data_IF_723773378193
#
_entry.id   IF_723773378193
#
_cell.length_a   1.000
_cell.length_b   1.000
_cell.length_c   1.000
_cell.angle_alpha   90.00
_cell.angle_beta   90.00
_cell.angle_gamma   90.00
#
_symmetry.space_group_name_H-M   'P 1'
#
loop_
_entity.id
_entity.type
_entity.pdbx_description
1 polymer ?
#
# COMPACT_ATOMS: atom_id res chain seq x y z
N UNK A 1 -14.58 -23.38 32.84
CA UNK A 1 -13.13 -24.36 32.03
C UNK A 1 -13.84 -24.73 30.69
N UNK A 2 -13.49 -23.99 29.26
CA UNK A 2 -14.22 -24.46 28.11
C UNK A 2 -13.83 -26.08 27.59
N UNK A 3 -15.23 -26.67 27.21
CA UNK A 3 -14.87 -27.88 26.40
C UNK A 3 -13.71 -28.06 25.50
N UNK A 4 -12.87 -28.65 25.15
CA UNK A 4 -11.69 -29.43 24.25
C UNK A 4 -12.76 -29.02 22.73
N UNK A 5 -13.29 -29.23 22.45
CA UNK A 5 -14.21 -28.64 21.35
C UNK A 5 -14.62 -27.30 21.24
N UNK A 6 -14.99 -26.87 21.87
CA UNK A 6 -15.68 -25.15 21.81
C UNK A 6 -13.98 -24.59 21.49
N UNK A 7 -12.89 -24.68 22.10
CA UNK A 7 -11.78 -24.27 21.77
C UNK A 7 -11.11 -24.89 20.82
N UNK A 8 -10.97 -25.84 19.86
CA UNK A 8 -11.02 -26.68 18.33
C UNK A 8 -11.88 -25.27 17.54
N UNK A 9 -12.88 -25.32 18.00
CA UNK A 9 -14.29 -24.45 16.64
C UNK A 9 -13.99 -23.34 17.36
N UNK A 10 -13.02 -22.71 18.23
CA UNK A 10 -13.06 -21.07 18.31
C UNK A 10 -11.49 -20.86 17.39
N UNK A 11 -10.55 -21.62 17.16
CA UNK A 11 -9.55 -21.94 16.92
C UNK A 11 -9.57 -21.85 15.41
N UNK A 12 -11.09 -22.97 14.94
CA UNK A 12 -10.79 -22.83 13.64
C UNK A 12 -11.83 -21.23 13.10
N UNK A 13 -12.49 -20.84 13.67
CA UNK A 13 -13.58 -19.45 13.70
C UNK A 13 -12.46 -18.41 13.62
N UNK A 14 -11.41 -18.19 14.02
CA UNK A 14 -9.93 -17.43 13.94
C UNK A 14 -9.44 -16.89 12.38
N UNK A 15 -9.16 -18.11 11.85
CA UNK A 15 -9.23 -18.57 10.37
C UNK A 15 -8.07 -17.84 10.16
N UNK A 16 -6.61 -17.83 11.27
CA UNK A 16 -5.40 -17.05 10.89
C UNK A 16 -4.92 -17.95 10.06
N UNK A 17 -4.03 -17.73 8.97
CA UNK A 17 -3.32 -18.33 7.75
C UNK A 17 -2.20 -19.38 8.54
N UNK A 18 -1.33 -19.89 8.13
CA UNK A 18 -0.03 -20.95 8.44
C UNK A 18 0.90 -20.09 9.01
N UNK A 19 1.06 -20.57 10.15
CA UNK A 19 1.90 -20.11 11.34
C UNK A 19 3.71 -20.71 11.33
N UNK A 20 4.18 -21.12 9.91
CA UNK A 20 5.38 -21.89 9.72
C UNK A 20 5.92 -20.32 9.81
N UNK A 21 7.34 -20.49 10.61
CA UNK A 21 7.76 -19.27 10.46
C UNK A 21 7.42 -18.04 11.25
N UNK A 22 6.45 -18.16 11.73
CA UNK A 22 6.20 -16.64 12.35
C UNK A 22 6.28 -16.60 13.44
N UNK A 23 6.04 -15.50 14.28
CA UNK A 23 6.31 -15.12 15.86
C UNK A 23 5.12 -14.59 16.49
N UNK A 24 4.32 -15.22 16.90
CA UNK A 24 3.05 -14.64 17.37
C UNK A 24 3.16 -14.83 18.89
N UNK A 25 2.26 -13.47 19.38
CA UNK A 25 1.59 -13.30 20.91
C UNK A 25 0.26 -13.44 21.06
N UNK A 26 -0.08 -13.83 21.92
CA UNK A 26 -1.13 -14.87 22.13
C UNK A 26 -2.05 -14.22 23.59
N UNK A 27 -2.76 -13.28 23.63
CA UNK A 27 -3.21 -12.55 25.05
C UNK A 27 -5.00 -12.94 25.14
N UNK A 28 -5.43 -13.70 26.48
CA UNK A 28 -6.54 -13.90 26.99
C UNK A 28 -6.16 -15.21 27.90
N UNK A 29 -7.26 -16.05 27.88
CA UNK A 29 -7.60 -17.00 28.78
C UNK A 29 -7.58 -18.48 28.02
N UNK A 30 -6.81 -19.39 28.80
CA UNK A 30 -6.84 -20.39 28.29
C UNK A 30 -5.77 -20.98 27.70
N UNK A 31 -4.65 -20.20 27.57
CA UNK A 31 -3.96 -19.85 26.62
C UNK A 31 -2.70 -21.52 26.01
N UNK A 32 -2.58 -22.38 26.92
CA UNK A 32 -2.23 -23.63 26.35
C UNK A 32 -2.70 -24.28 25.38
N UNK A 33 -3.75 -23.99 25.13
CA UNK A 33 -4.10 -25.36 24.58
C UNK A 33 -4.13 -24.43 22.99
N UNK A 34 -4.08 -23.43 22.39
CA UNK A 34 -3.69 -22.10 21.71
C UNK A 34 -2.52 -22.38 21.55
N UNK A 35 -1.41 -22.92 22.43
CA UNK A 35 0.03 -22.77 22.08
C UNK A 35 0.47 -24.02 21.71
N UNK A 36 -0.17 -25.17 22.20
CA UNK A 36 0.17 -26.09 21.53
C UNK A 36 -0.28 -26.28 20.08
N UNK A 37 -1.25 -25.74 19.90
CA UNK A 37 -1.95 -25.82 18.49
C UNK A 37 -0.90 -24.91 17.55
N UNK A 38 -0.80 -24.07 18.06
CA UNK A 38 0.42 -23.30 16.87
C UNK A 38 1.76 -23.57 16.91
N UNK A 39 1.99 -24.00 17.87
CA UNK A 39 3.40 -24.55 17.64
C UNK A 39 3.46 -26.21 16.76
N UNK A 40 2.50 -26.88 16.97
CA UNK A 40 1.61 -27.45 15.99
C UNK A 40 1.75 -27.17 14.07
N UNK A 41 1.00 -26.08 14.09
CA UNK A 41 1.20 -25.53 12.80
C UNK A 41 2.47 -25.07 12.29
N UNK A 42 3.34 -24.57 13.40
CA UNK A 42 4.79 -24.68 12.59
C UNK A 42 5.57 -23.16 13.30
N UNK A 43 4.62 -22.32 14.29
CA UNK A 43 4.70 -20.77 14.61
C UNK A 43 6.59 -21.19 15.84
N UNK A 44 7.43 -20.05 15.15
CA UNK A 44 8.77 -19.82 15.59
C UNK A 44 8.84 -19.76 17.10
N UNK A 45 7.91 -19.22 17.35
CA UNK A 45 7.95 -18.54 18.73
C UNK A 45 6.72 -18.00 19.43
N UNK A 46 5.72 -18.23 20.10
CA UNK A 46 4.82 -18.04 20.87
C UNK A 46 5.32 -17.74 22.51
N UNK A 47 4.18 -15.97 22.42
CA UNK A 47 4.65 -15.40 23.66
C UNK A 47 3.39 -15.43 24.67
N UNK A 48 2.84 -15.95 25.37
CA UNK A 48 1.52 -16.05 26.20
C UNK A 48 1.25 -14.66 27.07
N UNK A 49 0.38 -14.69 27.12
CA UNK A 49 -0.35 -13.10 27.89
C UNK A 49 -1.42 -13.71 28.93
N UNK A 50 -1.37 -14.37 29.84
CA UNK A 50 -2.48 -14.81 30.44
C UNK A 50 -3.31 -13.40 31.55
N UNK A 51 -4.57 -13.32 31.32
CA UNK A 51 -5.29 -12.73 31.23
C UNK A 51 -5.96 -12.59 33.01
N UNK A 52 -5.26 -13.86 33.45
CA UNK A 52 -5.56 -14.51 34.73
C UNK A 52 -5.24 -13.51 35.45
N UNK A 53 -3.64 -13.46 35.30
CA UNK A 53 -2.21 -12.36 35.51
C UNK A 53 -2.82 -11.47 35.70
N UNK A 54 -3.76 -10.58 34.25
CA UNK A 54 -3.75 -9.56 34.14
C UNK A 54 -4.74 -9.00 35.24
N UNK A 55 -6.02 -9.49 35.49
CA UNK A 55 -6.80 -9.55 36.33
C UNK A 55 -6.54 -8.69 37.45
N UNK A 56 -5.34 -9.49 38.24
CA UNK A 56 -4.83 -9.32 39.78
C UNK A 56 -3.53 -8.50 39.52
N UNK A 57 -3.06 -7.91 38.88
CA UNK A 57 -2.15 -6.98 38.17
C UNK A 57 -2.25 -6.30 37.00
N UNK A 58 -2.94 -5.93 36.43
CA UNK A 58 -3.32 -5.11 35.25
C UNK A 58 -2.57 -3.72 34.59
N UNK A 59 -1.70 -3.21 36.00
CA UNK A 59 -1.22 -1.67 35.72
C UNK A 59 0.90 -2.37 35.10
N UNK A 60 1.10 -3.58 35.95
CA UNK A 60 1.89 -4.11 35.65
C UNK A 60 1.87 -4.84 34.50
N UNK A 61 0.77 -5.52 34.00
CA UNK A 61 0.21 -6.32 32.67
C UNK A 61 0.58 -5.07 31.53
N UNK A 62 -0.09 -4.09 31.51
CA UNK A 62 0.20 -2.65 30.51
C UNK A 62 1.54 -2.37 30.09
N UNK A 63 1.76 -2.03 31.85
CA UNK A 63 3.24 -1.75 31.18
C UNK A 63 3.79 -2.48 31.07
N UNK A 64 4.26 -3.79 31.22
CA UNK A 64 4.67 -5.24 30.78
C UNK A 64 4.95 -5.44 28.91
N UNK A 65 3.66 -5.28 28.83
CA UNK A 65 2.96 -4.93 27.41
C UNK A 65 3.66 -4.37 26.41
N UNK A 66 3.50 -2.83 27.20
CA UNK A 66 4.01 -1.81 26.59
C UNK A 66 6.02 -1.49 26.44
N UNK A 67 6.13 -2.62 27.09
CA UNK A 67 7.91 -2.43 27.80
C UNK A 67 8.07 -3.91 26.90
N UNK A 68 7.69 -4.43 25.73
CA UNK A 68 7.95 -5.32 25.36
C UNK A 68 8.49 -5.04 23.89
N UNK A 69 9.43 -5.17 23.75
CA UNK A 69 10.08 -5.00 22.53
C UNK A 69 10.07 -5.94 21.49
N UNK A 70 9.34 -7.10 21.39
CA UNK A 70 9.61 -8.29 20.09
C UNK A 70 8.66 -7.44 19.21
N UNK A 71 9.05 -7.83 18.15
CA UNK A 71 8.48 -7.31 16.75
C UNK A 71 7.43 -9.00 16.95
N UNK A 72 6.01 -9.32 16.62
CA UNK A 72 4.98 -10.02 16.47
C UNK A 72 4.64 -9.98 14.75
N UNK A 73 4.74 -11.29 14.17
CA UNK A 73 3.87 -11.34 12.83
C UNK A 73 2.62 -11.49 13.30
N UNK A 74 1.94 -11.87 14.02
CA UNK A 74 0.45 -12.01 14.60
C UNK A 74 0.36 -11.96 16.24
N UNK A 75 -0.79 -10.79 16.02
CA UNK A 75 -1.24 -10.77 17.46
C UNK A 75 -2.84 -11.43 17.74
N UNK A 76 -3.07 -12.12 18.59
CA UNK A 76 -4.16 -13.22 18.30
C UNK A 76 -4.66 -12.84 20.25
N UNK A 77 -5.88 -11.51 19.62
CA UNK A 77 -6.63 -11.47 21.21
C UNK A 77 -7.98 -12.14 21.36
N UNK A 78 -7.81 -12.59 22.36
CA UNK A 78 -9.00 -13.68 23.12
C UNK A 78 -9.96 -12.85 23.57
N UNK A 79 -10.89 -12.53 23.58
CA UNK A 79 -11.58 -11.66 24.55
C UNK A 79 -12.15 -12.50 25.46
N UNK A 80 -12.72 -11.93 27.08
CA UNK A 80 -13.28 -12.49 27.48
C UNK A 80 -14.36 -11.02 28.11
N UNK A 81 -16.00 -11.25 28.66
CA UNK A 81 -16.92 -10.10 29.38
C UNK A 81 -16.41 -9.65 30.23
N UNK A 82 -15.10 -10.17 31.04
CA UNK A 82 -14.95 -9.76 32.20
C UNK A 82 -13.78 -8.53 32.49
N UNK A 83 -13.70 -8.12 31.10
CA UNK A 83 -12.29 -6.66 31.00
C UNK A 83 -12.56 -5.56 30.03
N UNK A 84 -13.89 -5.14 30.45
CA UNK A 84 -14.53 -3.98 29.48
C UNK A 84 -13.82 -2.79 28.63
N UNK A 85 -12.82 -2.08 29.92
CA UNK A 85 -12.33 -0.59 30.07
C UNK A 85 -10.82 -1.05 28.88
N UNK A 86 -10.27 -2.35 29.67
CA UNK A 86 -9.35 -2.44 29.54
C UNK A 86 -8.59 -3.00 28.33
N UNK A 87 -9.87 -3.47 27.57
CA UNK A 87 -9.54 -3.92 26.36
C UNK A 87 -9.24 -2.99 25.02
N UNK A 88 -9.82 -2.03 25.71
CA UNK A 88 -9.91 -0.76 24.65
C UNK A 88 -8.60 -0.12 24.55
N UNK A 89 -7.98 -0.13 25.48
CA UNK A 89 -6.18 0.15 25.68
C UNK A 89 -5.52 -0.94 25.40
N UNK A 90 -5.48 -1.82 26.01
CA UNK A 90 -4.84 -2.95 25.30
C UNK A 90 -5.12 -3.50 23.42
N UNK A 91 -6.05 -3.25 22.95
CA UNK A 91 -6.39 -3.10 21.38
C UNK A 91 -5.57 -2.04 21.11
N UNK A 92 -5.49 -0.40 21.35
CA UNK A 92 -4.78 0.56 21.18
C UNK A 92 -2.91 -0.06 21.29
N UNK A 93 -3.02 -0.36 22.34
CA UNK A 93 -1.12 -0.86 22.55
C UNK A 93 -0.63 -1.71 21.17
N UNK A 94 -1.45 -3.03 21.33
CA UNK A 94 -1.60 -3.80 20.09
C UNK A 94 -1.59 -3.33 18.68
N UNK A 95 -2.43 -1.93 18.74
CA UNK A 95 -2.41 -1.81 16.92
C UNK A 95 -1.28 -1.02 16.65
N UNK A 96 -0.64 -0.23 17.68
CA UNK A 96 0.55 0.53 17.94
C UNK A 96 2.04 -0.41 17.86
N UNK A 97 1.63 -1.64 17.69
CA UNK A 97 2.70 -2.70 17.88
C UNK A 97 2.90 -3.64 16.72
N UNK A 98 2.05 -3.53 15.46
CA UNK A 98 1.30 -3.45 14.23
C UNK A 98 2.65 -3.25 12.96
N UNK A 99 3.40 -4.51 12.63
CA UNK A 99 4.55 -3.84 11.61
C UNK A 99 3.77 -3.85 10.30
N UNK A 100 3.97 -3.54 9.11
CA UNK A 100 3.86 -3.10 8.30
C UNK A 100 2.69 -4.80 7.40
N UNK A 101 3.33 -5.93 7.98
CA UNK A 101 3.16 -7.09 7.56
C UNK A 101 2.75 -7.84 8.58
N UNK A 102 2.15 -7.52 10.07
CA UNK A 102 1.97 -8.22 10.63
C UNK A 102 0.04 -8.05 10.87
N UNK A 103 -0.46 -9.08 11.48
CA UNK A 103 -1.95 -9.35 11.40
C UNK A 103 -2.29 -9.29 13.04
N UNK A 104 -2.98 -8.69 13.06
CA UNK A 104 -4.13 -8.56 14.76
C UNK A 104 -5.30 -9.04 14.71
N UNK A 105 -5.58 -10.15 15.27
CA UNK A 105 -6.83 -10.34 15.24
C UNK A 105 -7.47 -10.67 16.85
N UNK A 106 -8.36 -10.40 16.20
CA UNK A 106 -9.15 -10.15 17.49
C UNK A 106 -10.70 -10.52 17.61
N UNK A 107 -10.73 -12.01 19.20
CA UNK A 107 -11.98 -12.38 18.71
C UNK A 107 -12.94 -11.70 19.86
N UNK A 108 -14.01 -11.17 19.35
CA UNK A 108 -14.91 -10.47 20.19
C UNK A 108 -16.53 -11.46 20.37
N UNK A 109 -17.03 -11.69 21.51
CA UNK A 109 -18.20 -12.26 22.18
C UNK A 109 -19.44 -11.30 21.84
N UNK A 110 -20.27 -11.91 21.06
CA UNK A 110 -21.38 -10.73 21.03
C UNK A 110 -22.28 -11.04 22.12
N UNK A 111 -22.05 -10.74 23.59
CA UNK A 111 -22.75 -10.61 24.54
C UNK A 111 -21.56 -9.53 25.69
N UNK A 112 -20.69 -9.39 24.75
CA UNK A 112 -19.91 -8.29 25.60
C UNK A 112 -20.03 -7.13 26.62
N UNK A 113 -20.39 -6.84 27.24
CA UNK A 113 -20.81 -5.33 27.80
C UNK A 113 -20.59 -4.28 27.24
N UNK A 114 -19.81 -4.18 26.69
CA UNK A 114 -18.88 -3.55 26.22
C UNK A 114 -19.25 -2.42 25.02
N UNK A 115 -19.17 -3.94 24.17
CA UNK A 115 -20.16 -3.62 23.06
C UNK A 115 -21.93 -3.72 22.91
N UNK A 116 -22.20 -4.35 23.81
CA UNK A 116 -23.94 -4.04 24.38
C UNK A 116 -24.70 -3.18 25.05
N UNK A 117 -24.31 -2.12 25.09
CA UNK A 117 -25.02 -0.49 25.65
C UNK A 117 -25.34 0.17 24.30
N UNK A 118 -25.29 0.77 23.59
CA UNK A 118 -25.30 1.86 22.88
C UNK A 118 -25.61 1.40 21.08
N UNK A 119 -26.88 1.99 20.69
CA UNK A 119 -27.30 1.89 18.98
C UNK A 119 -26.00 2.04 17.98
N UNK A 120 -25.09 2.77 18.31
CA UNK A 120 -23.92 2.70 17.30
C UNK A 120 -22.46 2.57 17.57
N UNK A 121 -22.67 0.99 18.24
CA UNK A 121 -21.27 0.27 18.61
C UNK A 121 -20.46 -0.47 17.32
N UNK A 122 -21.16 -0.96 16.42
CA UNK A 122 -19.98 -0.99 15.08
C UNK A 122 -19.22 0.25 14.33
N UNK A 123 -19.80 1.29 14.70
CA UNK A 123 -19.67 2.51 14.10
C UNK A 123 -18.24 3.05 15.29
N UNK A 124 -18.02 2.71 16.68
CA UNK A 124 -17.12 2.85 17.53
C UNK A 124 -15.97 1.85 17.24
N UNK A 125 -16.05 0.86 16.93
CA UNK A 125 -15.12 0.04 16.85
C UNK A 125 -14.44 0.01 14.94
N UNK A 126 -15.21 0.30 14.12
CA UNK A 126 -15.03 0.82 13.21
C UNK A 126 -13.80 2.55 12.82
N UNK A 127 -15.04 3.07 13.77
CA UNK A 127 -13.81 4.61 14.13
C UNK A 127 -12.66 4.37 14.76
N UNK A 128 -12.41 3.79 15.79
CA UNK A 128 -11.47 3.32 16.03
C UNK A 128 -10.19 2.42 15.07
N UNK A 129 -10.86 1.29 14.10
CA UNK A 129 -9.77 1.25 13.35
C UNK A 129 -9.87 1.67 11.84
N UNK A 130 -10.52 3.12 12.16
CA UNK A 130 -10.58 4.07 10.55
C UNK A 130 -9.40 3.76 10.20
N UNK A 131 -7.99 4.30 10.71
CA UNK A 131 -6.49 4.19 9.51
C UNK A 131 -6.17 2.60 9.88
N UNK A 132 -6.86 1.47 9.48
CA UNK A 132 -5.89 0.18 9.52
C UNK A 132 -7.04 -0.66 8.57
N UNK A 133 -6.50 -1.67 7.93
CA UNK A 133 -7.25 -2.32 7.40
C UNK A 133 -7.85 -3.29 8.21
N UNK A 134 -9.08 -3.51 7.71
CA UNK A 134 -9.82 -4.72 8.30
C UNK A 134 -11.40 -5.16 8.06
N UNK A 135 -10.87 -6.72 7.98
CA UNK A 135 -11.82 -8.15 7.68
C UNK A 135 -12.78 -8.09 8.90
N UNK A 136 -13.33 -8.49 8.50
CA UNK A 136 -14.54 -8.81 9.62
C UNK A 136 -15.38 -10.22 8.99
N UNK A 137 -15.09 -11.42 9.83
CA UNK A 137 -15.39 -12.73 9.60
C UNK A 137 -16.14 -13.02 10.48
N UNK A 138 -17.60 -13.29 10.64
CA UNK A 138 -18.35 -13.09 11.68
C UNK A 138 -18.80 -14.72 11.23
N UNK A 139 -18.46 -15.52 12.06
CA UNK A 139 -18.93 -16.80 12.46
C UNK A 139 -20.19 -16.85 12.25
N UNK A 140 -21.39 -16.66 11.43
CA UNK A 140 -22.49 -17.18 11.24
C UNK A 140 -22.67 -18.58 10.48
N UNK A 141 -22.80 -19.67 11.02
CA UNK A 141 -22.47 -21.09 10.56
C UNK A 141 -23.22 -22.11 11.04
N UNK A 142 -23.34 -22.08 12.53
CA UNK A 142 -23.65 -23.93 13.84
C UNK A 142 -23.89 -22.43 14.69
N UNK A 143 -25.13 -22.77 15.31
CA UNK A 143 -25.12 -23.12 16.76
C UNK A 143 -23.80 -23.83 17.25
N UNK A 144 -22.72 -23.21 17.47
CA UNK A 144 -22.09 -24.38 18.45
C UNK A 144 -22.93 -24.54 19.72
N UNK A 145 -22.71 -26.23 20.18
CA UNK A 145 -23.46 -26.17 21.28
C UNK A 145 -24.16 -25.13 21.74
N UNK A 146 -25.07 -25.54 22.30
CA UNK A 146 -25.67 -24.73 23.40
C UNK A 146 -24.77 -24.34 24.70
N UNK A 147 -24.27 -23.01 24.51
CA UNK A 147 -23.62 -22.07 25.40
C UNK A 147 -22.70 -21.71 24.67
N UNK A 148 -21.97 -21.40 23.28
CA UNK A 148 -21.19 -20.84 22.72
C UNK A 148 -22.14 -19.79 22.25
N UNK A 149 -21.83 -18.81 22.47
CA UNK A 149 -22.56 -17.00 22.00
C UNK A 149 -21.35 -17.14 20.75
N UNK A 150 -22.26 -16.87 19.65
CA UNK A 150 -21.43 -16.62 18.17
C UNK A 150 -20.24 -15.36 18.36
N UNK A 151 -19.52 -15.59 17.94
CA UNK A 151 -18.12 -14.05 17.71
C UNK A 151 -18.09 -13.97 16.60
N UNK A 152 -17.49 -12.71 16.88
CA UNK A 152 -17.11 -11.65 15.84
C UNK A 152 -15.46 -11.57 15.63
N UNK A 153 -14.61 -12.01 14.58
CA UNK A 153 -13.57 -12.39 14.65
C UNK A 153 -13.07 -11.27 13.58
N UNK A 154 -12.51 -10.09 13.89
CA UNK A 154 -11.58 -9.46 13.42
C UNK A 154 -10.27 -9.57 13.09
N UNK A 155 -9.99 -9.21 11.38
CA UNK A 155 -7.92 -9.41 11.02
C UNK A 155 -8.53 -8.10 11.17
N UNK A 156 -6.96 -7.29 11.11
CA UNK A 156 -6.47 -5.79 11.18
C UNK A 156 -5.13 -5.69 11.13
N UNK A 157 -4.74 -5.45 10.18
CA UNK A 157 -3.07 -5.30 9.72
C UNK A 157 -3.09 -3.65 9.29
N UNK A 158 -1.84 -2.87 9.50
CA UNK A 158 -1.60 -1.30 9.09
C UNK A 158 -1.74 -1.49 7.65
N UNK A 159 -2.85 -0.44 7.75
CA UNK A 159 -3.23 -0.11 5.87
C UNK A 159 -2.11 0.56 5.54
N UNK A 160 -2.02 0.34 4.39
CA UNK A 160 -1.03 0.91 3.56
C UNK A 160 -1.54 1.90 2.16
N UNK A 161 -0.28 2.84 2.11
CA UNK A 161 -0.77 3.55 1.56
C UNK A 161 -1.01 3.52 0.35
N UNK A 162 -1.77 3.76 -0.82
CA UNK A 162 -1.64 3.62 -2.14
C UNK A 162 -0.99 4.42 -3.23
N UNK A 163 -0.34 4.64 -4.34
CA UNK A 163 0.03 4.97 -5.37
C UNK A 163 -0.81 4.70 -6.37
N UNK A 164 -1.45 5.73 -6.95
CA UNK A 164 -2.08 5.83 -8.27
C UNK A 164 -1.28 5.98 -9.37
N UNK A 165 -0.74 5.13 -10.29
CA UNK A 165 0.09 5.27 -11.49
C UNK A 165 -0.52 5.53 -12.53
N UNK A 166 -0.49 6.51 -12.90
CA UNK A 166 -1.27 7.11 -14.46
C UNK A 166 -0.46 6.61 -15.51
N UNK A 167 -0.79 5.59 -15.76
CA UNK A 167 0.02 4.83 -17.00
C UNK A 167 -0.79 5.30 -18.35
N UNK A 168 0.14 5.66 -18.93
CA UNK A 168 -0.13 6.50 -20.27
C UNK A 168 1.31 7.07 -20.75
N UNK A 169 1.10 6.97 -22.81
CA UNK A 169 1.79 7.61 -23.64
C UNK A 169 1.66 9.28 -22.96
N UNK A 170 2.74 10.49 -23.41
CA UNK A 170 2.36 11.57 -23.64
C UNK A 170 0.91 11.89 -24.91
N UNK A 171 0.50 12.44 -24.10
CA UNK A 171 -0.79 13.18 -24.75
C UNK A 171 -2.01 12.19 -24.77
N UNK A 172 -2.18 11.30 -23.73
CA UNK A 172 -3.04 10.27 -23.80
C UNK A 172 -4.08 11.11 -22.50
N UNK A 173 -3.62 12.16 -22.05
CA UNK A 173 -5.01 12.94 -21.06
C UNK A 173 -4.62 12.70 -19.94
N UNK A 174 -3.85 12.22 -19.15
CA UNK A 174 -3.12 11.67 -17.97
C UNK A 174 -3.66 12.97 -17.08
N UNK A 175 -2.78 13.75 -17.55
CA UNK A 175 -3.10 15.12 -16.24
C UNK A 175 -4.37 15.61 -16.37
N UNK A 176 -5.36 15.10 -17.43
CA UNK A 176 -6.88 15.81 -17.19
C UNK A 176 -7.48 14.97 -16.75
N UNK A 177 -7.57 13.21 -16.72
CA UNK A 177 -7.73 12.11 -15.88
C UNK A 177 -7.57 12.51 -14.27
N UNK A 178 -6.14 12.66 -13.62
CA UNK A 178 -5.95 13.11 -12.81
C UNK A 178 -6.68 14.17 -12.28
N UNK A 179 -6.59 15.44 -12.82
CA UNK A 179 -7.86 16.35 -12.46
C UNK A 179 -9.25 16.26 -12.03
N UNK A 180 -9.64 15.48 -13.47
CA UNK A 180 -11.31 14.99 -13.13
C UNK A 180 -11.43 13.88 -11.89
N UNK A 181 -11.05 12.64 -12.34
CA UNK A 181 -11.31 11.79 -11.33
C UNK A 181 -10.62 11.95 -9.45
N UNK A 182 -9.71 12.85 -9.43
CA UNK A 182 -8.98 12.82 -8.06
C UNK A 182 -9.29 14.24 -8.03
N UNK A 183 -9.70 15.09 -7.91
CA UNK A 183 -10.34 16.70 -7.69
C UNK A 183 -10.70 16.46 -6.68
N UNK A 184 -11.57 15.78 -6.26
CA UNK A 184 -12.26 15.25 -5.13
C UNK A 184 -12.23 14.35 -4.26
N UNK A 185 -11.18 13.84 -4.42
CA UNK A 185 -10.72 12.48 -3.70
C UNK A 185 -9.67 12.89 -2.46
N UNK A 186 -9.32 14.25 -1.95
CA UNK A 186 -7.93 14.95 -1.20
C UNK A 186 -6.98 13.97 -1.38
N UNK A 187 -6.63 13.47 -1.97
CA UNK A 187 -5.16 12.50 -2.48
C UNK A 187 -4.66 14.00 -3.14
N UNK A 188 -3.24 13.85 -2.99
CA UNK A 188 -2.55 14.73 -3.39
C UNK A 188 -2.21 14.12 -4.88
N UNK A 189 -1.66 15.01 -6.00
CA UNK A 189 -1.09 14.60 -7.25
C UNK A 189 -0.12 14.92 -7.63
N UNK A 190 0.79 14.59 -7.42
CA UNK A 190 2.21 14.79 -7.72
C UNK A 190 2.53 14.53 -9.16
N UNK A 191 2.76 15.42 -9.67
CA UNK A 191 3.21 15.84 -11.06
C UNK A 191 4.68 15.04 -10.86
N UNK A 192 5.11 14.46 -12.11
CA UNK A 192 6.29 14.19 -12.40
C UNK A 192 7.07 15.02 -12.90
N UNK A 193 6.90 15.85 -14.54
CA UNK A 193 7.05 17.08 -15.19
C UNK A 193 7.36 17.81 -14.13
N UNK A 194 6.46 18.49 -13.63
CA UNK A 194 6.55 19.40 -12.30
C UNK A 194 7.83 19.45 -11.16
N UNK A 195 7.89 18.22 -11.06
CA UNK A 195 8.82 17.69 -9.63
C UNK A 195 10.68 17.82 -10.28
N UNK A 196 10.65 17.62 -11.88
CA UNK A 196 11.96 17.58 -12.50
C UNK A 196 12.07 18.66 -12.38
N UNK A 197 11.48 19.86 -12.73
CA UNK A 197 11.31 21.22 -12.36
C UNK A 197 11.86 21.95 -11.45
N UNK A 198 11.20 21.49 -10.56
CA UNK A 198 11.17 21.75 -8.63
C UNK A 198 12.95 21.75 -8.47
N UNK A 199 13.17 20.66 -9.44
CA UNK A 199 14.83 20.03 -8.40
C UNK A 199 15.53 21.06 -9.45
N UNK A 200 15.38 21.13 -10.86
CA UNK A 200 15.97 21.86 -11.49
C UNK A 200 16.15 23.44 -11.02
N UNK A 201 15.11 23.49 -10.76
CA UNK A 201 15.33 25.41 -9.95
C UNK A 201 15.70 25.10 -8.56
N UNK A 202 16.09 23.98 -7.96
CA UNK A 202 17.19 23.99 -6.58
C UNK A 202 15.78 24.10 -5.65
N UNK A 203 14.28 23.83 -5.74
CA UNK A 203 12.97 23.56 -4.77
C UNK A 203 13.25 22.48 -4.38
N UNK A 204 13.35 21.54 -4.63
CA UNK A 204 13.14 20.39 -4.41
C UNK A 204 14.63 19.58 -4.54
N UNK A 205 14.96 19.44 -3.31
CA UNK A 205 16.36 18.71 -2.71
C UNK A 205 15.95 16.69 -3.01
N UNK A 206 16.86 16.54 -3.90
CA UNK A 206 17.42 14.72 -4.12
C UNK A 206 18.49 14.69 -3.78
N UNK A 207 19.03 12.92 -4.34
CA UNK A 207 20.66 13.12 -4.18
C UNK A 207 21.13 13.64 -5.48
N UNK A 208 22.71 14.04 -5.25
CA UNK A 208 23.76 14.61 -6.06
C UNK A 208 23.34 14.22 -7.63
N UNK A 209 23.46 12.84 -8.08
CA UNK A 209 23.33 12.10 -9.02
C UNK A 209 22.03 12.20 -9.90
N UNK A 210 21.25 12.13 -9.35
CA UNK A 210 19.88 12.35 -9.66
C UNK A 210 19.60 13.71 -10.08
N UNK A 211 20.00 14.97 -9.71
CA UNK A 211 20.07 16.22 -9.40
C UNK A 211 21.34 16.51 -10.67
N UNK A 212 21.97 15.93 -11.16
CA UNK A 212 23.42 16.27 -12.36
C UNK A 212 22.83 15.73 -13.46
N UNK A 213 21.71 14.63 -13.15
CA UNK A 213 21.07 14.26 -14.68
C UNK A 213 19.99 15.15 -15.18
N UNK A 214 19.27 15.74 -14.02
CA UNK A 214 18.17 16.52 -14.34
C UNK A 214 18.63 18.20 -14.80
N UNK A 215 19.68 18.65 -13.81
CA UNK A 215 20.95 19.76 -14.42
C UNK A 215 21.01 19.71 -15.67
N UNK A 216 21.30 18.72 -16.15
CA UNK A 216 21.98 18.83 -17.62
C UNK A 216 20.58 18.88 -18.85
N UNK A 217 19.56 17.63 -18.35
CA UNK A 217 19.02 17.47 -19.40
C UNK A 217 17.75 18.06 -19.59
N UNK A 218 17.04 18.19 -18.37
CA UNK A 218 15.81 19.47 -18.28
C UNK A 218 15.47 19.95 -19.43
N UNK A 219 14.51 19.80 -19.88
CA UNK A 219 13.64 20.83 -20.86
C UNK A 219 12.36 20.09 -21.12
N UNK A 220 11.07 21.02 -21.52
CA UNK A 220 10.01 20.83 -21.12
C UNK A 220 9.41 20.00 -21.97
N UNK A 221 9.61 19.84 -22.97
CA UNK A 221 9.46 19.20 -24.47
C UNK A 221 10.48 18.16 -24.34
N UNK A 222 11.21 17.68 -23.57
CA UNK A 222 12.22 16.36 -23.01
C UNK A 222 11.94 15.43 -22.12
N UNK A 223 10.93 15.61 -21.80
CA UNK A 223 10.61 15.33 -19.85
C UNK A 223 10.50 13.38 -20.04
N UNK A 224 10.03 12.90 -21.39
CA UNK A 224 10.31 11.31 -21.55
C UNK A 224 11.58 10.69 -21.25
N UNK A 225 12.27 11.37 -22.31
CA UNK A 225 13.72 11.52 -22.14
C UNK A 225 14.24 11.47 -21.01
N UNK A 226 13.96 12.50 -20.35
CA UNK A 226 14.96 12.65 -18.98
C UNK A 226 14.28 11.66 -18.08
N UNK A 227 12.98 11.31 -17.70
CA UNK A 227 12.91 10.26 -17.63
C UNK A 227 13.43 8.97 -17.50
N UNK A 228 13.36 8.41 -19.30
CA UNK A 228 13.83 7.16 -19.37
C UNK A 228 15.56 7.08 -19.06
N UNK A 229 16.23 8.32 -19.02
CA UNK A 229 17.65 8.53 -18.69
C UNK A 229 18.03 7.98 -17.29
N UNK A 230 16.86 9.02 -16.36
CA UNK A 230 17.07 8.27 -14.88
C UNK A 230 16.84 6.92 -14.74
N UNK A 231 16.21 6.43 -15.63
CA UNK A 231 16.01 5.06 -14.74
C UNK A 231 16.72 4.16 -15.69
N UNK A 232 16.97 4.66 -17.08
CA UNK A 232 18.46 3.35 -17.39
C UNK A 232 19.70 3.92 -16.49
N UNK A 233 19.72 4.91 -15.67
CA UNK A 233 21.09 4.60 -15.04
C UNK A 233 20.66 4.31 -13.25
N UNK A 234 19.95 3.87 -13.20
CA UNK A 234 19.65 2.93 -12.18
C UNK A 234 18.83 4.05 -10.91
N UNK A 235 17.93 5.04 -11.27
CA UNK A 235 17.70 5.78 -10.19
C UNK A 235 16.47 5.76 -9.60
N UNK A 236 15.67 5.17 -9.91
CA UNK A 236 14.43 4.92 -9.74
C UNK A 236 14.29 4.74 -8.10
N UNK A 237 14.75 4.63 -7.12
CA UNK A 237 14.88 4.47 -5.38
C UNK A 237 14.66 6.31 -5.48
N UNK A 238 15.91 6.82 -5.48
CA UNK A 238 15.89 8.36 -5.32
C UNK A 238 14.82 9.35 -5.65
N UNK A 239 14.36 8.39 -7.36
CA UNK A 239 13.35 9.09 -7.04
C UNK A 239 12.06 8.92 -7.22
N UNK A 240 11.54 7.53 -6.81
CA UNK A 240 10.67 6.98 -6.41
C UNK A 240 10.60 7.70 -4.62
N UNK A 241 11.45 7.77 -3.72
CA UNK A 241 11.32 8.65 -2.55
C UNK A 241 11.51 9.88 -3.12
N UNK A 242 11.79 10.43 -3.65
CA UNK A 242 11.22 12.17 -3.89
C UNK A 242 10.30 12.32 -4.12
N UNK A 243 8.94 11.76 -4.34
CA UNK A 243 7.54 11.46 -4.81
C UNK A 243 7.05 11.13 -4.00
N UNK A 244 6.80 10.16 -2.94
CA UNK A 244 7.15 9.67 -1.76
C UNK A 244 6.98 10.91 -0.87
N UNK A 245 7.91 11.43 -0.37
CA UNK A 245 8.23 12.44 0.31
C UNK A 245 7.52 13.96 -0.14
N UNK A 246 7.29 14.24 -1.11
CA UNK A 246 6.71 15.28 -1.80
C UNK A 246 4.91 15.11 -1.26
N UNK A 247 4.41 13.36 -1.54
CA UNK A 247 3.61 13.08 -1.02
C UNK A 247 3.01 12.98 0.33
N UNK A 248 3.89 13.84 0.83
CA UNK A 248 4.58 13.37 2.32
C UNK A 248 4.04 12.42 3.45
N UNK A 249 4.45 11.16 2.26
CA UNK A 249 4.05 9.55 2.78
C UNK A 249 2.62 8.96 3.31
N UNK A 250 1.53 10.10 2.47
CA UNK A 250 0.67 9.57 2.19
C UNK A 250 0.03 9.38 1.14
N UNK A 251 -1.24 8.24 0.56
CA UNK A 251 -1.86 7.93 -0.90
C UNK A 251 -1.92 9.06 -1.32
N UNK A 252 -1.48 8.89 -2.86
CA UNK A 252 -1.07 9.90 -4.14
C UNK A 252 -1.50 9.46 -5.44
N UNK A 253 -1.35 10.39 -6.29
CA UNK A 253 -1.85 10.19 -7.74
C UNK A 253 -0.28 10.28 -8.33
N UNK A 254 0.28 9.53 -9.04
CA UNK A 254 1.51 10.18 -9.55
C UNK A 254 1.02 10.20 -11.25
N UNK A 255 1.03 11.58 -11.40
CA UNK A 255 1.16 11.87 -13.00
C UNK A 255 2.07 11.98 -13.73
N UNK A 256 3.04 11.62 -14.18
CA UNK A 256 4.56 11.47 -14.67
C UNK A 256 4.36 10.56 -15.59
N UNK A 257 5.30 10.84 -16.67
CA UNK A 257 5.52 10.38 -18.29
C UNK A 257 6.99 8.82 -17.62
N UNK A 258 6.27 7.61 -17.37
CA UNK A 258 7.28 6.51 -17.02
C UNK A 258 7.30 5.55 -18.14
N UNK A 259 8.56 5.40 -19.04
CA UNK A 259 8.46 4.04 -20.09
C UNK A 259 7.88 3.57 -19.55
N UNK A 260 6.93 2.58 -20.34
CA UNK A 260 6.54 1.01 -19.79
C UNK A 260 7.33 0.37 -19.48
N UNK A 261 8.84 -0.21 -20.36
CA UNK A 261 9.82 -0.93 -19.69
C UNK A 261 10.40 -1.39 -18.64
N UNK A 262 9.99 0.22 -17.73
CA UNK A 262 10.26 0.73 -16.26
C UNK A 262 9.18 0.50 -15.30
N UNK A 263 8.18 0.51 -15.84
CA UNK A 263 7.28 0.42 -14.90
C UNK A 263 7.42 -0.51 -13.54
N UNK A 264 7.58 -1.75 -13.85
CA UNK A 264 7.31 -2.58 -12.88
C UNK A 264 9.05 -2.74 -11.86
N UNK A 265 9.74 -1.72 -12.54
CA UNK A 265 10.86 -1.65 -11.58
C UNK A 265 10.33 -0.23 -10.29
N UNK A 266 9.68 0.86 -10.92
CA UNK A 266 9.13 1.47 -10.50
C UNK A 266 8.28 1.44 -9.46
N UNK A 267 6.97 0.39 -9.54
CA UNK A 267 6.27 -0.49 -8.82
C UNK A 267 6.80 -0.79 -7.61
N UNK A 268 8.22 -1.78 -8.12
CA UNK A 268 8.88 -2.65 -7.02
C UNK A 268 9.23 -1.67 -5.81
N UNK A 269 9.83 -0.23 -6.46
CA UNK A 269 10.33 0.71 -5.43
C UNK A 269 9.33 1.39 -4.90
N UNK A 270 8.23 1.46 -5.19
CA UNK A 270 7.37 1.33 -4.55
C UNK A 270 6.32 0.59 -3.63
N UNK A 271 6.68 -0.64 -3.45
CA UNK A 271 6.03 -1.49 -2.83
C UNK A 271 7.66 -1.66 -1.29
N UNK A 272 8.90 -1.74 -1.69
CA UNK A 272 10.17 -1.14 -1.11
C UNK A 272 9.46 -0.09 0.02
N UNK A 273 9.19 1.16 -0.28
CA UNK A 273 8.73 2.24 0.36
C UNK A 273 7.42 1.92 1.31
N UNK A 274 6.56 0.91 1.08
CA UNK A 274 5.24 0.42 2.07
C UNK A 274 4.07 0.67 1.29
N UNK A 275 4.32 0.98 -0.22
CA UNK A 275 2.86 1.29 -0.81
C UNK A 275 2.45 0.37 -2.07
N UNK A 276 1.20 0.45 -2.08
CA UNK A 276 0.59 -0.57 -3.10
C UNK A 276 0.26 0.40 -4.37
N UNK A 277 1.05 -0.12 -5.15
CA UNK A 277 1.01 0.60 -6.56
C UNK A 277 -0.03 0.13 -7.50
N UNK A 278 -0.76 1.10 -7.62
CA UNK A 278 -1.94 0.61 -8.45
C UNK A 278 -2.07 1.64 -10.47
N UNK A 279 -1.60 0.36 -10.92
CA UNK A 279 -1.71 1.12 -12.08
C UNK A 279 -3.24 1.31 -12.86
N UNK A 280 -3.57 2.49 -13.47
CA UNK A 280 -4.37 2.56 -14.05
C UNK A 280 -4.54 3.34 -15.39
N UNK A 281 -4.51 2.07 -16.07
CA UNK A 281 -4.45 1.83 -17.83
C UNK A 281 -5.57 2.70 -18.23
N UNK A 282 -5.48 3.19 -19.25
CA UNK A 282 -7.20 3.32 -20.27
C UNK A 282 -6.83 3.06 -22.05
N UNK A 283 -6.87 2.72 -23.14
CA UNK A 283 -7.31 2.37 -23.71
C UNK A 283 -7.54 4.13 -24.53
N UNK A 284 -6.75 4.90 -24.73
CA UNK A 284 -7.06 6.23 -25.71
C UNK A 284 -5.75 5.63 -26.92
N UNK A 285 -6.17 6.39 -27.87
CA UNK A 285 -5.05 6.69 -29.11
C UNK A 285 -4.42 7.75 -29.07
N UNK A 286 -3.21 8.31 -28.75
CA UNK A 286 -2.52 8.88 -28.79
C UNK A 286 -2.79 10.74 -29.33
N UNK A 287 -3.34 11.41 -29.07
CA UNK A 287 -3.74 12.52 -29.85
C UNK A 287 -1.82 13.53 -30.33
N UNK A 288 -0.93 13.02 -29.57
CA UNK A 288 0.38 13.46 -29.91
C UNK A 288 0.98 12.53 -30.23
N UNK A 289 1.91 12.63 -31.18
CA UNK A 289 3.33 12.19 -31.23
C UNK A 289 4.12 12.36 -30.46
N UNK A 290 5.42 11.36 -29.82
CA UNK A 290 6.64 11.40 -29.44
C UNK A 290 7.50 12.56 -30.31
N UNK A 291 8.05 13.37 -29.84
CA UNK A 291 8.84 14.14 -30.58
C UNK A 291 10.10 13.60 -31.65
N UNK A 292 10.71 12.80 -31.02
CA UNK A 292 11.75 12.08 -31.99
C UNK A 292 11.15 11.34 -33.30
N UNK A 293 10.09 11.06 -33.23
CA UNK A 293 9.08 10.16 -34.17
C UNK A 293 9.00 11.04 -35.05
N UNK A 294 8.16 12.19 -34.43
CA UNK A 294 7.72 13.65 -35.17
C UNK A 294 9.36 14.47 -36.30
N UNK A 295 10.42 13.84 -35.52
CA UNK A 295 11.76 14.60 -36.20
C UNK A 295 12.11 13.47 -37.34
N UNK A 296 12.18 12.43 -37.10
CA UNK A 296 12.45 10.97 -38.20
C UNK A 296 11.75 11.46 -38.98
N UNK A 297 10.28 11.40 -39.06
CA UNK A 297 8.80 11.79 -40.40
C UNK A 297 9.37 12.88 -40.92
N UNK A 298 9.69 14.48 -40.32
CA UNK A 298 9.88 15.18 -40.90
C UNK A 298 11.18 15.44 -41.48
N UNK A 299 12.87 14.25 -41.16
CA UNK A 299 13.86 14.18 -41.75
C UNK A 299 13.38 13.21 -42.76
N UNK A 300 12.31 12.56 -42.73
CA UNK A 300 12.41 11.76 -43.98
C UNK A 300 11.72 12.10 -44.96
N UNK A 301 10.61 13.06 -44.69
CA UNK A 301 10.09 14.21 -45.38
C UNK A 301 11.18 15.35 -46.30
N UNK A 302 11.84 15.96 -45.35
CA UNK A 302 13.01 17.05 -45.86
C UNK A 302 13.66 16.07 -47.23
N UNK A 303 14.01 14.43 -46.68
CA UNK A 303 14.72 13.97 -48.14
C UNK A 303 14.25 13.61 -49.17
N UNK A 304 13.05 13.43 -48.85
CA UNK A 304 12.35 13.12 -49.90
C UNK A 304 11.74 14.86 -50.68
N UNK A 305 11.44 15.68 -50.21
CA UNK A 305 11.35 17.00 -51.02
C UNK A 305 12.61 16.93 -51.99
N UNK A 306 13.99 16.86 -51.28
CA UNK A 306 15.19 16.89 -51.92
C UNK A 306 15.47 16.28 -53.29
N UNK A 307 15.27 14.74 -53.19
CA UNK A 307 14.61 14.10 -54.09
C UNK A 307 13.60 14.69 -55.46
N UNK A 308 12.62 14.84 -54.83
CA UNK A 308 11.25 15.15 -55.76
C UNK A 308 12.15 16.23 -56.89
N UNK A 309 13.05 17.13 -55.83
CA UNK A 309 13.07 18.54 -56.81
C UNK A 309 14.41 18.37 -57.65
N UNK A 310 15.18 17.28 -57.50
CA UNK A 310 16.12 16.81 -58.47
C UNK A 310 15.16 15.80 -59.53
N UNK A 311 13.95 15.13 -59.68
CA UNK A 311 13.62 14.76 -60.80
C UNK A 311 12.65 15.50 -61.11
N UNK A 312 12.20 16.50 -60.62
CA UNK A 312 11.00 18.22 -61.47
C UNK A 312 12.37 18.60 -62.33
N UNK A 313 13.74 18.99 -61.68
CA UNK A 313 14.56 19.58 -62.65
C UNK A 313 15.10 18.48 -63.99
N UNK A 314 15.17 17.39 -63.23
CA UNK A 314 15.32 16.24 -64.63
C UNK A 314 14.19 16.06 -65.86
N UNK A 315 13.11 15.93 -65.88
CA UNK A 315 11.81 16.49 -66.42
C UNK A 315 11.49 17.66 -67.09
N UNK A 316 12.43 19.01 -66.36
CA UNK A 316 12.13 19.82 -67.07
C UNK A 316 13.37 20.75 -67.74
N UNK A 317 14.67 19.27 -67.66
CA UNK A 317 15.15 19.88 -69.06
C UNK A 317 15.27 18.59 -70.20
N UNK A 318 14.41 17.72 -70.16
CA UNK A 318 14.18 16.46 -71.18
C UNK A 318 12.73 17.22 -72.25
N UNK A 319 12.31 18.19 -71.83
CA UNK A 319 11.10 19.10 -72.99
C UNK A 319 12.29 20.09 -73.60
N UNK A 320 13.23 20.45 -73.16
CA UNK A 320 13.54 21.42 -74.17
C UNK A 320 15.25 21.26 -75.37
N UNK A 321 14.80 19.67 -75.53
CA UNK A 321 15.81 19.78 -76.25
C UNK A 321 15.31 18.54 -77.84
#
# INVERSE_FOLDING_TARGET
MRSKNEIVERIKSLRVANMSGKRLAIIGYELSTYEQFYYFDGALEITLFDSLECENDMKSFLENWKREDSQFDIIIMLYSDELNVIYSNLLHLSLLKLSPSSLLCVDFPKNNRWLFGVKDRQARVFNLLNDFAKKVINSHGRRLTAGCDSSCVYHIQVKKSYVFLLTGSPGTGKSTLASSCFSASELPIISGDKTYKDIFEGRVAINKQSESVIKEDFQPNRIYRLTQRLLESQLEAELVACWVDLAKHQSFVLDSCIPSIFLEKVELEFKRQGYIPVRLNWESEPTMEMEDLTRQKVSQFSKQLTKGTSLLRGLLYKNNR
#
